data_IF_492480760815
#
_entry.id   IF_492480760815
#
_cell.length_a   1.000
_cell.length_b   1.000
_cell.length_c   1.000
_cell.angle_alpha   90.00
_cell.angle_beta   90.00
_cell.angle_gamma   90.00
#
_symmetry.space_group_name_H-M   'P 1'
#
loop_
_entity.id
_entity.type
_entity.pdbx_description
1 polymer ?
#
# COMPACT_ATOMS: atom_id res chain seq x y z
N UNK A 1 4.01 -45.01 64.98
CA UNK A 1 4.16 -43.31 64.07
C UNK A 1 4.08 -43.67 63.09
N UNK A 2 3.04 -43.06 62.23
CA UNK A 2 2.95 -42.23 60.83
C UNK A 2 3.64 -43.11 59.79
N UNK A 3 2.57 -44.03 59.19
CA UNK A 3 1.88 -43.66 57.83
C UNK A 3 3.10 -43.19 56.71
N UNK A 4 2.78 -43.68 55.34
CA UNK A 4 2.68 -43.54 54.33
C UNK A 4 2.52 -44.16 52.92
N UNK A 5 1.60 -44.30 52.42
CA UNK A 5 0.87 -45.46 50.93
C UNK A 5 1.96 -44.45 49.89
N UNK A 6 3.06 -44.69 49.47
CA UNK A 6 3.27 -43.94 47.89
C UNK A 6 2.06 -44.41 46.68
N UNK A 7 1.20 -44.07 46.27
CA UNK A 7 0.29 -44.35 45.63
C UNK A 7 1.14 -43.46 44.30
N UNK A 8 1.04 -44.18 43.05
CA UNK A 8 1.42 -44.08 41.56
C UNK A 8 0.47 -43.34 41.34
N UNK A 9 -0.01 -41.73 41.10
CA UNK A 9 -0.88 -40.73 40.05
C UNK A 9 0.06 -40.71 39.15
N UNK A 10 -0.60 -41.56 38.18
CA UNK A 10 -0.23 -40.73 36.57
C UNK A 10 -1.34 -39.56 36.22
N UNK A 11 -0.50 -38.80 35.72
CA UNK A 11 -1.56 -37.37 35.22
C UNK A 11 -1.52 -37.50 33.86
N UNK A 12 -2.13 -37.68 33.37
CA UNK A 12 -2.70 -37.58 32.15
C UNK A 12 -3.18 -35.78 31.78
N UNK A 13 -1.73 -35.78 31.04
CA UNK A 13 -1.95 -33.98 30.35
C UNK A 13 -3.08 -33.90 29.48
N UNK A 14 -4.27 -33.29 29.65
CA UNK A 14 -4.88 -32.69 28.21
C UNK A 14 -4.56 -31.29 27.76
N UNK A 15 -3.79 -31.76 26.38
CA UNK A 15 -3.73 -30.67 25.62
C UNK A 15 -4.90 -30.33 25.18
N UNK A 16 -5.39 -29.34 25.70
CA UNK A 16 -6.52 -28.00 24.68
C UNK A 16 -5.86 -27.45 24.24
N UNK A 17 -5.86 -28.05 23.01
CA UNK A 17 -5.52 -27.13 21.93
C UNK A 17 -6.42 -26.05 21.59
N UNK A 18 -6.14 -24.69 21.89
CA UNK A 18 -6.54 -23.44 21.35
C UNK A 18 -7.00 -23.46 19.77
N UNK A 19 -8.05 -23.79 19.80
CA UNK A 19 -9.03 -23.26 18.30
C UNK A 19 -9.20 -22.07 18.20
N UNK A 20 -8.20 -21.35 17.45
CA UNK A 20 -7.88 -20.24 16.71
C UNK A 20 -9.44 -19.83 15.76
N UNK A 21 -10.80 -18.86 16.23
CA UNK A 21 -11.29 -18.81 15.07
C UNK A 21 -10.71 -18.86 13.45
N UNK A 22 -10.89 -19.62 12.55
CA UNK A 22 -10.44 -19.15 11.34
C UNK A 22 -11.13 -18.11 10.99
N UNK A 23 -10.53 -17.41 10.89
CA UNK A 23 -10.80 -15.99 10.36
C UNK A 23 -11.58 -16.44 9.09
N UNK A 24 -12.80 -16.53 8.30
CA UNK A 24 -13.10 -16.64 7.01
C UNK A 24 -12.55 -15.54 6.22
N UNK A 25 -11.86 -15.92 5.32
CA UNK A 25 -10.76 -15.47 4.02
C UNK A 25 -12.36 -15.20 3.58
N UNK A 26 -13.16 -14.37 3.45
CA UNK A 26 -13.94 -13.63 2.36
C UNK A 26 -12.97 -14.07 1.09
N UNK A 27 -13.34 -15.16 0.15
CA UNK A 27 -13.19 -14.86 -0.75
C UNK A 27 -13.34 -14.30 -1.75
N UNK A 28 -12.42 -12.75 -1.89
CA UNK A 28 -12.72 -12.10 -2.68
C UNK A 28 -12.36 -12.30 -4.29
N UNK A 29 -13.62 -12.94 -4.90
CA UNK A 29 -14.11 -13.56 -5.75
C UNK A 29 -13.66 -12.48 -7.53
N UNK A 30 -13.60 -11.20 -7.17
CA UNK A 30 -12.76 -10.57 -7.98
C UNK A 30 -11.02 -10.59 -8.19
N UNK A 31 -10.52 -11.68 -8.58
CA UNK A 31 -9.19 -11.59 -8.73
C UNK A 31 -8.08 -11.09 -7.59
N UNK A 32 -6.88 -12.27 -7.46
CA UNK A 32 -5.69 -11.85 -7.04
C UNK A 32 -4.72 -11.23 -8.05
N UNK A 33 -5.16 -9.63 -8.10
CA UNK A 33 -4.48 -8.57 -8.72
C UNK A 33 -3.63 -7.83 -8.30
N UNK A 34 -2.50 -7.19 -8.66
CA UNK A 34 -1.39 -6.53 -8.23
C UNK A 34 -1.74 -5.35 -7.73
N UNK A 35 -1.27 -4.75 -6.83
CA UNK A 35 -1.20 -3.36 -6.15
C UNK A 35 0.16 -2.75 -6.93
N UNK A 36 -0.25 -2.02 -8.01
CA UNK A 36 0.48 -0.75 -8.68
C UNK A 36 0.36 0.90 -8.34
N UNK A 37 1.55 1.81 -8.62
CA UNK A 37 1.57 2.76 -8.85
C UNK A 37 1.92 3.62 -9.52
N UNK A 38 1.30 4.74 -10.05
CA UNK A 38 2.11 5.80 -10.94
C UNK A 38 2.06 7.11 -10.40
N UNK A 39 3.22 7.57 -9.85
CA UNK A 39 3.40 8.93 -9.55
C UNK A 39 3.85 9.96 -10.53
N UNK A 40 2.58 10.95 -10.68
CA UNK A 40 2.67 11.93 -11.06
C UNK A 40 3.44 13.23 -10.55
N UNK A 41 4.10 13.07 -9.61
CA UNK A 41 4.44 14.05 -8.67
C UNK A 41 6.33 14.19 -8.47
N UNK A 42 6.49 15.44 -8.42
CA UNK A 42 8.27 15.88 -8.31
C UNK A 42 8.43 15.05 -6.80
N UNK A 43 7.82 14.57 -6.12
CA UNK A 43 7.99 13.85 -4.53
C UNK A 43 8.33 12.07 -5.06
N UNK A 44 9.37 11.96 -4.44
CA UNK A 44 9.19 10.21 -4.03
C UNK A 44 7.72 9.75 -3.20
N UNK A 45 7.60 8.34 -3.88
CA UNK A 45 6.34 7.79 -2.79
C UNK A 45 7.28 6.87 -2.01
N UNK A 46 7.77 7.14 -0.88
CA UNK A 46 8.73 6.16 -0.04
C UNK A 46 8.14 5.06 0.85
N UNK A 47 6.49 4.76 0.87
CA UNK A 47 5.57 3.74 0.86
C UNK A 47 4.28 4.14 0.60
N UNK A 48 3.64 2.86 -0.04
CA UNK A 48 1.89 3.28 -0.03
C UNK A 48 1.23 1.86 0.20
N UNK A 49 0.44 1.74 0.92
CA UNK A 49 -0.92 0.96 0.95
C UNK A 49 -2.46 1.26 0.33
N UNK A 50 -3.23 0.05 0.11
CA UNK A 50 -4.67 -0.03 0.17
C UNK A 50 -5.45 -0.48 1.11
N UNK A 51 -5.88 -0.28 1.40
CA UNK A 51 -6.47 -0.44 2.69
C UNK A 51 -5.93 -0.90 3.90
N UNK A 52 -4.57 -0.56 4.26
CA UNK A 52 -3.36 -1.22 4.86
C UNK A 52 -2.74 -2.84 4.22
N UNK A 53 -3.11 -2.79 2.92
CA UNK A 53 -2.06 -3.59 2.32
C UNK A 53 -1.47 -2.85 1.56
N UNK A 54 0.36 -3.35 1.96
CA UNK A 54 1.43 -2.54 1.20
C UNK A 54 1.11 -2.84 -0.38
N UNK A 55 1.60 -1.67 -0.99
CA UNK A 55 2.15 -1.58 -2.42
C UNK A 55 3.45 -2.24 -2.79
N UNK A 56 4.14 -2.45 -1.54
CA UNK A 56 5.59 -3.23 -1.76
C UNK A 56 6.55 -1.95 -2.03
N UNK A 57 6.43 -1.42 -3.15
CA UNK A 57 7.54 -0.76 -3.75
C UNK A 57 8.01 0.97 -3.23
N UNK A 58 8.52 1.46 -3.71
CA UNK A 58 8.73 2.59 -3.36
C UNK A 58 9.07 3.77 -4.88
N UNK A 59 7.77 4.22 -5.23
CA UNK A 59 7.76 5.20 -6.99
C UNK A 59 8.38 6.36 -6.94
N UNK A 60 9.30 6.44 -7.35
CA UNK A 60 10.22 7.73 -7.39
C UNK A 60 9.44 8.82 -8.33
N UNK A 61 9.90 10.00 -8.64
CA UNK A 61 8.75 11.05 -8.96
C UNK A 61 9.08 10.91 -10.51
N UNK A 62 7.84 10.95 -11.00
CA UNK A 62 7.28 10.97 -12.19
C UNK A 62 7.74 9.74 -13.24
N UNK A 63 6.96 8.44 -11.80
CA UNK A 63 7.60 6.91 -12.34
C UNK A 63 6.38 6.11 -12.22
N UNK A 64 6.38 4.54 -12.64
CA UNK A 64 5.75 3.95 -12.19
C UNK A 64 6.36 2.54 -11.68
N UNK A 65 5.62 2.00 -10.61
CA UNK A 65 5.61 0.64 -9.81
C UNK A 65 4.84 -0.16 -9.41
N UNK A 66 5.20 -0.54 -7.91
CA UNK A 66 4.32 -1.58 -7.35
C UNK A 66 4.53 -3.16 -7.38
N UNK A 67 3.99 -4.18 -7.04
CA UNK A 67 3.92 -5.16 -6.75
C UNK A 67 3.72 -6.03 -5.67
N UNK A 68 2.67 -5.22 -4.64
CA UNK A 68 1.96 -5.38 -3.96
C UNK A 68 0.83 -6.84 -4.30
N UNK A 69 0.88 -7.78 -3.84
CA UNK A 69 0.05 -9.28 -3.97
C UNK A 69 -1.70 -8.85 -3.53
N UNK A 70 -2.16 -9.80 -4.33
CA UNK A 70 -3.35 -10.10 -3.89
C UNK A 70 -4.40 -9.16 -3.53
N UNK A 71 -4.56 -7.61 -4.73
CA UNK A 71 -5.62 -7.28 -4.18
C UNK A 71 -6.70 -7.61 -5.03
N UNK A 72 -7.65 -7.94 -4.11
CA UNK A 72 -9.16 -8.31 -5.08
C UNK A 72 -9.93 -7.61 -4.46
N UNK A 73 -11.05 -7.48 -5.35
CA UNK A 73 -12.82 -6.43 -5.63
C UNK A 73 -13.62 -7.86 -5.41
N UNK A 74 -14.97 -7.20 -4.75
CA UNK A 74 -16.37 -7.85 -4.87
C UNK A 74 -16.53 -8.38 -6.53
N UNK A 75 -17.74 -9.69 -6.47
CA UNK A 75 -17.34 -10.02 -7.88
C UNK A 75 -18.80 -9.14 -8.40
N UNK A 76 -19.24 -8.06 -7.53
CA UNK A 76 -20.26 -7.13 -8.18
C UNK A 76 -19.73 -5.85 -7.73
N UNK A 77 -19.46 -4.78 -8.45
CA UNK A 77 -19.32 -3.52 -7.93
C UNK A 77 -20.75 -2.84 -7.25
N UNK A 78 -20.26 -2.18 -6.73
CA UNK A 78 -21.95 -0.96 -6.25
C UNK A 78 -21.34 0.45 -5.77
N UNK A 79 -22.14 1.24 -6.19
CA UNK A 79 -21.81 2.62 -5.77
C UNK A 79 -21.29 2.92 -5.00
N UNK A 80 -20.61 3.80 -4.43
CA UNK A 80 -19.72 4.35 -3.31
C UNK A 80 -18.84 3.52 -2.91
N UNK A 81 -18.67 2.35 -3.39
CA UNK A 81 -17.73 1.60 -3.21
C UNK A 81 -15.81 2.73 -2.80
N UNK A 82 -15.45 2.44 -1.92
CA UNK A 82 -14.27 2.88 -1.73
C UNK A 82 -13.18 2.17 -1.35
N UNK A 83 -12.21 2.55 -1.57
CA UNK A 83 -10.60 2.41 -0.76
C UNK A 83 -9.75 4.06 -0.09
N UNK A 84 -9.18 3.15 1.20
CA UNK A 84 -8.48 4.31 2.35
C UNK A 84 -6.79 3.77 1.24
N UNK A 85 -6.17 5.19 0.87
CA UNK A 85 -5.17 5.13 0.49
C UNK A 85 -4.01 5.48 1.64
N UNK A 86 -2.89 5.00 1.86
CA UNK A 86 -2.08 5.97 2.72
C UNK A 86 -1.01 5.56 2.29
N UNK A 87 -0.22 6.74 2.10
CA UNK A 87 1.11 6.98 1.96
C UNK A 87 1.86 8.25 2.29
N UNK A 88 3.47 7.98 2.02
CA UNK A 88 4.63 8.67 2.43
C UNK A 88 5.32 9.55 1.55
N UNK A 89 4.98 10.61 0.89
CA UNK A 89 5.82 11.26 0.31
C UNK A 89 7.17 11.58 0.90
N UNK A 90 8.39 11.65 0.01
CA UNK A 90 9.49 12.29 0.59
C UNK A 90 10.74 13.04 -0.58
N UNK A 91 11.78 13.23 -0.10
CA UNK A 91 12.50 14.30 -1.70
C UNK A 91 12.73 12.63 -2.00
N UNK A 92 12.66 13.07 -3.46
CA UNK A 92 13.31 12.27 -4.61
C UNK A 92 14.28 12.53 -5.18
N UNK A 93 15.54 12.69 -4.18
CA UNK A 93 16.89 13.59 -4.61
C UNK A 93 17.64 12.96 -3.84
N UNK A 94 19.03 12.52 -4.08
CA UNK A 94 20.18 12.28 -3.72
C UNK A 94 21.28 13.78 -3.51
N UNK A 95 20.96 14.72 -3.36
CA UNK A 95 21.37 15.82 -3.71
C UNK A 95 22.14 16.19 -2.75
N UNK A 96 23.20 16.25 -2.58
CA UNK A 96 24.40 16.66 -0.99
C UNK A 96 24.63 15.03 -0.46
N UNK A 97 24.64 14.42 -0.81
CA UNK A 97 24.73 13.11 -0.31
C UNK A 97 26.01 13.39 -0.18
N UNK A 98 26.65 13.22 1.16
CA UNK A 98 27.94 12.98 1.49
C UNK A 98 28.88 11.64 1.35
N UNK A 99 28.24 10.71 0.62
CA UNK A 99 29.25 9.70 0.52
C UNK A 99 28.83 9.03 2.24
N UNK A 100 29.75 7.68 1.95
CA UNK A 100 29.48 6.92 3.49
C UNK A 100 30.88 7.20 4.72
N UNK A 101 31.52 7.72 3.94
CA UNK A 101 32.91 7.80 5.04
C UNK A 101 32.94 8.30 6.05
N UNK A 102 32.17 9.42 5.92
CA UNK A 102 32.26 10.51 7.40
C UNK A 102 30.65 9.72 7.82
N UNK A 103 30.44 9.34 9.01
CA UNK A 103 29.39 8.91 9.71
C UNK A 103 28.22 9.99 10.25
N UNK A 104 28.83 11.49 10.67
CA UNK A 104 28.37 12.44 11.02
C UNK A 104 27.32 12.98 10.04
N UNK A 105 28.39 13.70 8.47
CA UNK A 105 27.34 13.87 7.64
C UNK A 105 26.68 13.04 7.17
N UNK A 106 26.46 11.77 6.90
CA UNK A 106 25.43 10.82 6.59
C UNK A 106 25.05 10.88 7.24
N UNK A 107 24.82 10.86 8.20
CA UNK A 107 23.59 11.22 9.66
C UNK A 107 22.83 12.26 9.58
N UNK A 108 23.59 13.56 9.09
CA UNK A 108 23.05 15.09 9.30
C UNK A 108 22.30 15.44 8.36
N UNK A 109 22.71 14.23 6.62
CA UNK A 109 22.33 14.53 5.46
C UNK A 109 21.07 13.42 5.59
N UNK A 110 20.75 12.55 6.18
CA UNK A 110 19.69 11.25 6.50
C UNK A 110 18.83 12.12 7.48
N UNK A 111 18.84 13.23 8.15
CA UNK A 111 17.82 13.68 9.45
C UNK A 111 17.42 14.84 8.15
N UNK A 112 18.27 15.87 7.83
CA UNK A 112 17.68 16.48 6.75
C UNK A 112 16.34 15.83 5.70
N UNK A 113 16.71 14.47 4.87
CA UNK A 113 15.90 14.09 3.70
C UNK A 113 15.01 13.63 4.65
N UNK A 114 15.04 12.83 5.68
CA UNK A 114 13.56 12.39 6.52
C UNK A 114 12.88 13.46 6.89
N UNK A 115 13.42 14.52 7.50
CA UNK A 115 12.71 16.00 7.99
C UNK A 115 11.41 16.47 6.84
N UNK A 116 11.90 15.86 5.30
CA UNK A 116 10.75 16.34 4.72
C UNK A 116 9.78 15.69 4.02
N UNK A 117 9.75 14.26 4.90
CA UNK A 117 8.98 13.49 4.69
C UNK A 117 7.61 13.95 5.31
N UNK A 118 6.36 13.34 4.94
CA UNK A 118 4.79 13.58 5.32
C UNK A 118 4.24 12.65 5.07
N UNK A 119 3.42 12.39 5.96
CA UNK A 119 2.20 11.04 5.83
C UNK A 119 0.87 12.16 5.42
N UNK A 120 0.28 11.09 4.38
CA UNK A 120 -0.93 11.56 3.78
C UNK A 120 -1.73 9.91 3.71
N UNK A 121 -3.18 10.64 3.82
CA UNK A 121 -4.39 9.09 3.74
C UNK A 121 -5.56 10.26 3.40
N UNK A 122 -5.81 9.10 2.13
CA UNK A 122 -7.26 9.35 1.66
C UNK A 122 -8.12 8.34 0.82
N UNK A 123 -9.30 8.65 1.48
CA UNK A 123 -10.29 7.77 1.05
C UNK A 123 -10.98 8.33 -0.28
N UNK A 124 -10.81 7.03 -1.49
CA UNK A 124 -11.28 7.78 -2.70
C UNK A 124 -11.96 6.82 -3.32
N UNK A 125 -13.24 7.19 -3.83
CA UNK A 125 -14.45 6.34 -4.72
C UNK A 125 -13.39 5.14 -5.62
N UNK A 126 -13.87 3.72 -5.86
CA UNK A 126 -13.74 2.96 -6.85
C UNK A 126 -14.09 3.11 -8.18
N UNK A 127 -13.88 3.11 -8.93
CA UNK A 127 -14.85 3.94 -10.41
C UNK A 127 -15.52 2.06 -11.05
N UNK A 128 -16.45 2.23 -11.36
CA UNK A 128 -17.45 1.39 -11.82
C UNK A 128 -16.85 0.58 -12.69
N UNK A 129 -16.59 -0.79 -12.37
CA UNK A 129 -15.67 -1.73 -13.44
C UNK A 129 -17.02 -2.79 -13.91
N UNK A 130 -18.10 -2.64 -13.63
CA UNK A 130 -19.68 -3.78 -14.13
C UNK A 130 -19.29 -3.53 -15.87
N UNK A 131 -19.25 -4.92 -15.94
CA UNK A 131 -19.09 -5.66 -17.40
C UNK A 131 -17.44 -5.63 -17.78
N UNK A 132 -16.69 -5.57 -16.72
CA UNK A 132 -15.29 -5.32 -16.58
C UNK A 132 -14.61 -6.24 -16.02
N UNK A 133 -13.28 -7.39 -16.50
CA UNK A 133 -12.12 -7.73 -15.97
C UNK A 133 -11.77 -7.01 -14.99
N UNK A 134 -11.59 -6.96 -14.01
CA UNK A 134 -9.98 -6.64 -12.98
C UNK A 134 -8.64 -7.08 -12.55
N UNK A 135 -8.02 -6.36 -13.05
CA UNK A 135 -6.59 -6.92 -12.65
C UNK A 135 -5.60 -6.27 -11.15
N UNK A 136 -6.39 -6.23 -9.83
CA UNK A 136 -5.77 -5.36 -8.99
C UNK A 136 -6.06 -4.09 -8.98
N UNK A 137 -5.18 -3.23 -8.55
CA UNK A 137 -5.16 -1.89 -8.33
C UNK A 137 -4.15 -1.07 -8.43
N UNK A 138 -4.19 0.00 -9.85
CA UNK A 138 -3.37 0.86 -9.63
C UNK A 138 -3.67 2.52 -8.82
N UNK A 139 -3.07 2.68 -8.34
CA UNK A 139 -3.37 3.90 -7.36
C UNK A 139 -2.33 5.14 -8.19
N UNK A 140 -2.89 6.71 -8.59
CA UNK A 140 -2.32 7.50 -9.10
C UNK A 140 -1.98 8.75 -8.52
N UNK A 141 -0.62 8.74 -7.75
CA UNK A 141 -0.43 9.32 -7.04
C UNK A 141 -0.19 11.11 -7.63
N UNK A 142 -1.26 12.33 -7.25
CA UNK A 142 -1.41 13.20 -7.98
C UNK A 142 -0.69 14.51 -7.40
N UNK A 143 -0.89 15.97 -7.95
CA UNK A 143 -0.48 16.86 -7.49
C UNK A 143 -1.22 17.42 -6.13
N UNK A 144 -0.86 18.00 -5.47
CA UNK A 144 -2.01 18.80 -3.87
C UNK A 144 -2.42 17.46 -3.16
N UNK A 145 -1.89 16.63 -2.90
CA UNK A 145 -1.84 15.33 -1.90
C UNK A 145 -3.34 14.48 -2.76
N UNK A 146 -3.41 14.79 -3.97
CA UNK A 146 -4.81 14.24 -4.40
C UNK A 146 -4.39 12.51 -4.98
N UNK A 147 -5.46 11.31 -5.14
CA UNK A 147 -5.00 10.37 -5.15
C UNK A 147 -6.34 9.97 -6.51
N UNK A 148 -5.91 8.89 -7.84
CA UNK A 148 -6.84 8.15 -8.53
C UNK A 148 -6.76 6.92 -8.26
N UNK A 149 -7.78 6.04 -8.41
CA UNK A 149 -7.41 4.68 -8.30
C UNK A 149 -8.24 4.06 -9.42
N UNK A 150 -7.84 3.02 -10.47
CA UNK A 150 -8.29 2.01 -11.19
C UNK A 150 -7.75 0.65 -11.13
N UNK A 151 -8.82 -0.16 -10.90
CA UNK A 151 -8.91 -2.07 -11.20
C UNK A 151 -8.60 -2.44 -12.41
N UNK A 152 -8.51 -1.81 -13.58
CA UNK A 152 -8.25 -2.08 -14.64
C UNK A 152 -7.11 -2.87 -15.70
N UNK A 153 -7.33 -3.81 -16.22
CA UNK A 153 -6.55 -4.90 -16.92
C UNK A 153 -5.29 -4.08 -17.33
N UNK A 154 -6.12 -2.95 -18.34
CA UNK A 154 -5.25 -2.55 -19.50
C UNK A 154 -3.50 -1.79 -18.92
N UNK A 155 -3.11 -1.66 -19.44
CA UNK A 155 -1.66 -0.87 -19.55
C UNK A 155 -1.82 1.00 -19.75
N UNK A 156 -0.78 1.67 -18.84
CA UNK A 156 -1.12 3.18 -19.15
C UNK A 156 -0.85 3.82 -20.24
N UNK A 157 -0.26 2.78 -21.12
CA UNK A 157 0.06 3.34 -22.51
C UNK A 157 -1.21 2.96 -23.98
N UNK A 158 -1.91 2.10 -22.68
CA UNK A 158 -2.96 1.28 -24.05
C UNK A 158 -3.91 2.89 -24.29
N UNK A 159 -4.52 2.80 -25.56
CA UNK A 159 -5.75 3.66 -25.57
C UNK A 159 -7.23 3.80 -24.37
N UNK A 160 -7.70 2.12 -24.13
CA UNK A 160 -9.01 1.98 -23.19
C UNK A 160 -8.15 1.89 -21.94
N UNK A 161 -7.44 2.46 -21.25
CA UNK A 161 -6.65 2.49 -20.13
C UNK A 161 -7.67 4.10 -19.32
N UNK A 162 -8.57 3.68 -18.05
CA UNK A 162 -9.41 4.62 -17.92
C UNK A 162 -8.98 6.41 -17.33
N UNK A 163 -7.07 6.55 -17.16
CA UNK A 163 -6.63 7.32 -16.53
C UNK A 163 -5.88 7.69 -17.57
N UNK A 164 -6.16 9.03 -17.94
CA UNK A 164 -5.56 9.70 -19.35
C UNK A 164 -4.73 11.19 -18.55
N UNK A 165 -3.73 11.07 -17.83
CA UNK A 165 -2.93 11.99 -16.98
C UNK A 165 -2.01 11.92 -17.88
N UNK A 166 -1.22 12.67 -18.31
CA UNK A 166 0.49 13.30 -18.16
C UNK A 166 1.08 12.71 -16.95
N UNK A 167 2.46 11.84 -17.28
CA UNK A 167 3.55 11.20 -16.18
C UNK A 167 3.60 12.33 -15.51
N UNK A 168 4.48 13.94 -16.35
CA UNK A 168 4.84 14.28 -15.10
C UNK A 168 3.27 15.92 -14.90
N UNK A 169 2.90 15.94 -13.84
CA UNK A 169 2.13 16.95 -13.39
C UNK A 169 2.94 18.40 -12.59
N UNK A 170 2.30 19.55 -13.18
CA UNK A 170 3.07 20.55 -12.35
C UNK A 170 2.18 20.61 -10.87
N UNK A 171 2.57 20.76 -10.14
CA UNK A 171 1.81 21.61 -8.83
C UNK A 171 1.33 22.74 -8.45
N UNK A 172 0.02 22.95 -8.92
CA UNK A 172 -0.09 24.24 -8.61
C UNK A 172 -0.39 24.87 -7.31
N UNK A 173 0.13 26.58 -7.73
CA UNK A 173 0.62 27.44 -6.72
C UNK A 173 -0.54 27.33 -5.30
N UNK A 174 -1.79 27.12 -5.46
CA UNK A 174 -2.73 26.78 -4.48
C UNK A 174 -3.59 25.58 -4.77
N UNK A 175 -3.61 25.01 -4.49
CA UNK A 175 -4.24 23.37 -4.36
C UNK A 175 -5.99 23.47 -4.09
N UNK A 176 -6.82 23.59 -5.09
CA UNK A 176 -8.24 23.21 -4.07
C UNK A 176 -8.45 22.73 -3.41
N UNK A 177 -9.62 23.35 -2.93
CA UNK A 177 -10.23 22.54 -1.10
C UNK A 177 -11.57 21.96 -1.59
#
# INVERSE_FOLDING_TARGET
MKITICGVLLGVFLLAGCSQPKAEAQTQSGGTGTIKAINHTKWAINHFSVNGQSGIDIIGPFDGGGGGCCYGVPAVWKPGMTVRIDWQTGAGTSEGFPGFADREKYKAWEKKMTSQNREHSKTVVVPDYTGQETCGITVHFLPCDDVKVTTSCWSPANANYPIKLPLEMKEPKVCPK
#
